data_IF_220998651240
#
_entry.id   IF_220998651240
#
_cell.length_a   1.000
_cell.length_b   1.000
_cell.length_c   1.000
_cell.angle_alpha   90.00
_cell.angle_beta   90.00
_cell.angle_gamma   90.00
#
_symmetry.space_group_name_H-M   'P 1'
#
loop_
_entity.id
_entity.type
_entity.pdbx_description
1 polymer ?
#
# COMPACT_ATOMS: atom_id res chain seq x y z
N UNK A 1 -11.57 -5.19 9.91
CA UNK A 1 -10.11 -4.62 8.71
C UNK A 1 -10.84 -5.04 7.61
N UNK A 2 -10.63 -4.29 6.23
CA UNK A 2 -11.82 -4.13 4.98
C UNK A 2 -10.60 -4.57 3.86
N UNK A 3 -10.61 -5.54 2.88
CA UNK A 3 -9.62 -4.89 1.65
C UNK A 3 -9.36 -3.15 1.53
N UNK A 4 -8.08 -2.94 1.15
CA UNK A 4 -7.51 -1.23 0.68
C UNK A 4 -7.93 -1.14 -0.63
N UNK A 5 -8.92 -1.38 -0.92
CA UNK A 5 -10.24 -1.09 -2.19
C UNK A 5 -11.39 -0.30 -2.06
N UNK A 6 -11.53 0.13 -0.83
CA UNK A 6 -12.70 0.36 -0.56
C UNK A 6 -12.86 2.51 0.04
N UNK A 7 -12.08 3.09 -1.22
CA UNK A 7 -12.15 4.59 -1.83
C UNK A 7 -12.01 4.83 -3.00
N UNK A 8 -12.57 4.41 -3.97
CA UNK A 8 -12.67 5.03 -5.29
C UNK A 8 -13.72 4.88 -5.75
N UNK A 9 -14.99 4.99 -6.00
CA UNK A 9 -16.31 4.72 -6.36
C UNK A 9 -16.57 4.27 -8.00
N UNK A 10 -17.43 3.49 -7.66
CA UNK A 10 -18.57 2.43 -8.94
C UNK A 10 -17.88 1.17 -9.76
N UNK A 11 -18.49 0.20 -9.37
CA UNK A 11 -17.69 -0.85 -10.69
C UNK A 11 -17.49 -1.97 -9.36
N UNK A 12 -18.43 -3.05 -9.14
CA UNK A 12 -17.88 -4.20 -9.33
C UNK A 12 -17.83 -5.21 -10.18
N UNK A 13 -16.45 -5.28 -10.82
CA UNK A 13 -15.89 -6.36 -11.31
C UNK A 13 -14.81 -6.50 -10.86
N UNK A 14 -14.46 -7.64 -10.27
CA UNK A 14 -13.30 -8.65 -10.04
C UNK A 14 -12.30 -7.64 -8.98
N UNK A 15 -12.15 -8.29 -7.84
CA UNK A 15 -10.90 -8.15 -7.13
C UNK A 15 -9.57 -8.47 -7.77
N UNK A 16 -9.41 -8.80 -8.72
CA UNK A 16 -8.11 -9.14 -9.43
C UNK A 16 -8.06 -7.95 -10.75
N UNK A 17 -9.05 -6.96 -11.35
CA UNK A 17 -8.68 -6.09 -11.81
C UNK A 17 -8.21 -4.58 -11.98
N UNK A 18 -8.32 -4.58 -10.24
CA UNK A 18 -7.20 -3.22 -9.57
C UNK A 18 -5.82 -3.72 -9.29
N UNK A 19 -5.37 -4.83 -9.61
CA UNK A 19 -4.30 -5.66 -9.12
C UNK A 19 -4.06 -6.94 -9.93
N UNK A 20 -4.05 -6.61 -10.97
CA UNK A 20 -3.68 -8.13 -11.88
C UNK A 20 -2.49 -9.11 -11.70
N UNK A 21 -1.80 -8.42 -11.08
CA UNK A 21 -0.20 -9.12 -10.30
C UNK A 21 -0.13 -8.99 -8.98
N UNK A 22 -0.75 -9.01 -8.15
CA UNK A 22 -1.36 -9.35 -6.99
C UNK A 22 -0.90 -11.10 -6.17
N UNK A 23 -0.13 -10.99 -5.48
CA UNK A 23 0.77 -12.41 -4.89
C UNK A 23 0.82 -12.33 -3.38
N UNK A 24 -0.10 -13.39 -2.80
CA UNK A 24 0.10 -13.25 -1.32
C UNK A 24 2.05 -13.89 -0.46
N UNK A 25 2.63 -14.78 -1.75
CA UNK A 25 3.84 -14.79 -1.71
C UNK A 25 4.62 -13.52 -1.47
N UNK A 26 4.59 -12.83 -3.05
CA UNK A 26 5.28 -11.91 -3.11
C UNK A 26 5.07 -10.80 -1.73
N UNK A 27 3.50 -10.52 -1.15
CA UNK A 27 3.51 -9.76 -0.67
C UNK A 27 4.27 -10.11 0.86
N UNK A 28 3.87 -11.75 1.85
CA UNK A 28 4.70 -11.84 2.67
C UNK A 28 6.16 -11.64 2.27
N UNK A 29 6.84 -11.68 1.04
CA UNK A 29 8.11 -11.71 0.95
C UNK A 29 8.53 -10.08 1.43
N UNK A 30 8.02 -9.32 0.78
CA UNK A 30 8.02 -7.79 0.74
C UNK A 30 7.75 -6.89 2.35
N UNK A 31 6.60 -7.47 3.00
CA UNK A 31 6.10 -6.26 3.95
C UNK A 31 6.35 -7.76 5.45
N UNK A 32 6.38 -9.17 5.35
CA UNK A 32 5.90 -10.00 6.34
C UNK A 32 4.85 -10.74 6.43
N UNK A 33 4.62 -11.43 7.47
CA UNK A 33 3.47 -11.64 7.98
C UNK A 33 2.51 -11.26 8.93
N UNK A 34 3.32 -9.84 9.27
CA UNK A 34 2.61 -8.68 10.53
C UNK A 34 2.02 -7.66 9.76
N UNK A 35 1.43 -7.01 10.55
CA UNK A 35 0.49 -6.00 9.99
C UNK A 35 2.10 -4.68 9.44
N UNK A 36 1.25 -3.84 8.70
CA UNK A 36 2.36 -2.79 8.17
C UNK A 36 1.62 -1.45 7.89
N UNK A 37 2.56 -0.19 7.95
CA UNK A 37 1.98 0.69 7.46
C UNK A 37 1.63 0.74 6.42
N UNK A 38 0.18 1.24 5.88
CA UNK A 38 -0.16 1.24 4.45
C UNK A 38 0.60 2.06 3.49
N UNK A 39 0.20 2.71 1.95
CA UNK A 39 1.13 4.01 1.28
C UNK A 39 0.23 4.83 2.02
N UNK A 40 -0.81 5.06 2.29
CA UNK A 40 -1.48 6.07 2.69
C UNK A 40 -1.08 6.97 4.38
N UNK A 41 -0.03 5.94 4.36
CA UNK A 41 0.95 6.57 6.10
C UNK A 41 -0.26 6.56 7.28
N UNK A 42 -1.07 5.98 7.13
CA UNK A 42 -2.24 6.23 7.64
C UNK A 42 -3.35 4.95 8.45
N UNK A 43 -3.53 4.15 7.32
CA UNK A 43 -3.91 3.20 7.72
C UNK A 43 -2.52 2.03 8.01
N UNK A 44 -2.99 0.69 8.83
CA UNK A 44 -2.91 -0.35 8.77
C UNK A 44 -3.17 -1.25 7.91
N UNK A 45 -2.15 -2.44 6.94
CA UNK A 45 -2.33 -3.08 6.29
C UNK A 45 -1.62 -4.13 6.48
N UNK A 46 -2.11 -5.22 5.82
CA UNK A 46 -1.41 -6.56 6.01
C UNK A 46 -2.10 -7.58 4.62
N UNK A 47 -0.84 -8.56 4.96
CA UNK A 47 -0.96 -9.51 3.34
C UNK A 47 -1.78 -10.98 4.07
N UNK A 48 -3.77 -10.85 3.12
CA UNK A 48 -4.41 -11.98 3.09
C UNK A 48 -3.93 -12.45 1.53
N UNK A 49 -4.60 -13.96 1.51
CA UNK A 49 -4.73 -14.52 0.57
C UNK A 49 -5.30 -13.86 -0.45
N UNK A 50 -6.67 -13.07 -0.53
CA UNK A 50 -7.09 -13.04 -1.84
C UNK A 50 -7.03 -11.20 -1.72
N UNK A 51 -5.92 -10.90 -1.19
CA UNK A 51 -5.39 -9.20 -1.77
C UNK A 51 -4.78 -8.92 -0.42
N UNK A 52 -4.98 -7.25 -0.42
CA UNK A 52 -4.49 -6.51 0.86
C UNK A 52 -5.26 -6.07 1.91
N UNK A 53 -5.73 -6.15 2.83
CA UNK A 53 -6.99 -5.94 4.00
C UNK A 53 -6.08 -4.47 4.63
N UNK A 54 -6.42 -3.38 4.99
CA UNK A 54 -6.43 -2.33 5.40
C UNK A 54 -7.70 -1.80 6.79
N UNK A 55 -7.03 -1.41 7.47
CA UNK A 55 -7.73 -0.63 8.61
C UNK A 55 -8.37 0.40 7.34
N UNK A 56 -9.75 0.86 8.16
CA UNK A 56 -10.90 1.73 7.21
C UNK A 56 -10.85 3.15 7.95
N UNK A 57 -9.66 4.10 8.22
CA UNK A 57 -9.44 5.00 9.12
C UNK A 57 -9.61 6.07 8.06
N UNK A 58 -10.32 7.26 8.49
CA UNK A 58 -10.38 8.23 7.39
C UNK A 58 -8.47 9.35 7.83
N UNK A 59 -8.29 9.38 6.39
CA UNK A 59 -6.77 9.79 6.43
C UNK A 59 -6.21 11.26 6.25
N UNK A 60 -5.59 12.12 7.06
CA UNK A 60 -4.78 13.33 6.79
C UNK A 60 -4.63 13.34 5.01
N UNK A 61 -4.64 14.51 4.66
CA UNK A 61 -3.46 14.73 3.52
C UNK A 61 -2.23 14.21 3.24
N UNK A 62 -1.41 13.86 2.82
CA UNK A 62 0.02 13.60 2.71
C UNK A 62 0.77 14.44 3.29
N UNK A 63 2.04 13.60 3.98
CA UNK A 63 2.44 14.61 4.43
C UNK A 63 4.27 13.99 4.83
N UNK A 64 5.01 14.78 3.83
CA UNK A 64 6.41 14.38 3.74
C UNK A 64 7.39 13.85 5.10
N UNK A 65 7.55 14.86 6.08
CA UNK A 65 8.07 14.54 7.40
C UNK A 65 7.28 13.15 7.63
N UNK A 66 6.36 12.98 7.88
CA UNK A 66 5.56 11.89 7.88
C UNK A 66 5.84 10.75 7.31
N UNK A 67 6.07 10.64 6.44
CA UNK A 67 6.14 9.52 5.56
C UNK A 67 7.94 8.82 5.76
N UNK A 68 8.89 10.15 5.71
CA UNK A 68 9.86 9.75 6.35
C UNK A 68 9.99 8.77 7.55
N UNK A 69 9.16 9.42 8.38
CA UNK A 69 9.21 8.90 10.19
C UNK A 69 8.94 7.24 9.60
N UNK A 70 7.96 7.24 9.39
CA UNK A 70 7.22 6.06 8.62
C UNK A 70 7.44 4.99 7.81
N UNK A 71 8.02 5.47 6.77
CA UNK A 71 8.82 4.50 5.87
C UNK A 71 10.00 4.30 5.85
N UNK A 72 10.90 5.42 6.56
CA UNK A 72 12.35 5.76 6.14
C UNK A 72 12.56 7.01 5.32
N UNK A 73 14.28 7.17 5.13
CA UNK A 73 14.51 8.05 3.56
C UNK A 73 14.35 7.09 2.58
N UNK A 74 15.08 5.44 2.52
CA UNK A 74 14.96 4.69 1.55
C UNK A 74 14.32 4.37 0.59
N UNK A 75 14.19 3.68 0.07
CA UNK A 75 13.12 3.16 -0.80
C UNK A 75 12.36 1.91 -0.57
N UNK A 76 11.10 1.40 0.04
CA UNK A 76 10.35 0.50 0.09
C UNK A 76 9.61 -0.07 -0.89
N UNK A 77 9.24 -1.72 -0.95
CA UNK A 77 8.36 -2.47 -1.94
C UNK A 77 6.74 -1.60 -1.18
N UNK A 78 6.27 -1.19 -2.65
CA UNK A 78 4.68 -0.43 -2.45
C UNK A 78 4.08 -0.97 -3.38
N UNK A 79 2.47 -0.64 -3.08
CA UNK A 79 0.92 -1.49 -3.89
C UNK A 79 1.55 -1.10 -5.66
N UNK A 80 2.46 -0.81 -6.14
CA UNK A 80 2.48 -0.23 -7.71
C UNK A 80 3.29 -0.88 -8.23
N UNK A 81 2.58 -3.11 -7.69
CA UNK A 81 3.43 -3.85 -8.63
C UNK A 81 5.34 -4.10 -7.98
N UNK A 82 6.08 -5.02 -8.71
CA UNK A 82 7.00 -5.00 -8.38
C UNK A 82 7.94 -3.78 -8.02
N UNK A 83 7.90 -2.63 -8.00
CA UNK A 83 8.33 -1.42 -7.99
C UNK A 83 8.47 -0.98 -6.20
N UNK A 84 9.85 -0.25 -6.40
CA UNK A 84 9.85 0.13 -5.38
C UNK A 84 9.40 1.89 -5.11
N UNK A 85 9.26 2.12 -3.90
CA UNK A 85 8.49 3.74 -3.40
C UNK A 85 9.42 4.74 -2.62
N UNK A 86 9.57 5.95 -3.07
CA UNK A 86 10.14 6.75 -2.20
C UNK A 86 9.30 7.57 -1.52
N UNK A 87 9.81 8.43 -0.15
CA UNK A 87 9.17 9.48 0.18
C UNK A 87 9.72 10.73 -0.78
N UNK A 88 8.36 11.72 -1.11
CA UNK A 88 9.05 12.68 -2.03
C UNK A 88 7.96 13.85 -1.66
N UNK A 89 8.71 14.87 -1.77
CA UNK A 89 8.22 16.34 -0.77
C UNK A 89 6.54 16.51 -1.82
N UNK A 90 6.33 15.91 -2.93
CA UNK A 90 4.57 16.14 -3.75
C UNK A 90 4.05 14.63 -3.46
N UNK A 91 4.21 13.75 -2.69
CA UNK A 91 4.05 12.82 -2.12
C UNK A 91 4.69 11.51 -2.52
N UNK A 92 3.93 9.70 -2.51
CA UNK A 92 5.08 8.84 -2.95
C UNK A 92 5.62 8.99 -4.14
N UNK A 93 7.05 8.83 -4.43
CA UNK A 93 6.84 8.64 -5.85
C UNK A 93 7.51 7.16 -5.73
N UNK A 94 6.66 6.65 -7.22
CA UNK A 94 7.04 4.92 -7.91
C UNK A 94 8.42 5.27 -8.30
N UNK A 95 9.49 4.26 -8.28
CA UNK A 95 10.75 4.02 -8.61
C UNK A 95 10.36 2.78 -9.32
N UNK A 96 10.51 2.43 -11.13
CA UNK A 96 10.59 1.64 -11.54
C UNK A 96 11.42 1.10 -11.71
N UNK A 97 11.83 -0.42 -11.78
CA UNK A 97 12.75 -1.53 -11.46
C UNK A 97 12.98 -2.22 -12.56
#
# INVERSE_FOLDING_TARGET
MKPCVVLCTMLVASLAAAYPDYSYKRCIKAYGTSSFACDDLCNTCACAPDGLVSTDQACPPYDFKKCKKVKGIGAWPCNAGNNMCRCAPRGVKILVL
#
